data_IF_342014693475
#
_entry.id   IF_342014693475
#
_cell.length_a   1.000
_cell.length_b   1.000
_cell.length_c   1.000
_cell.angle_alpha   90.00
_cell.angle_beta   90.00
_cell.angle_gamma   90.00
#
_symmetry.space_group_name_H-M   'P 1'
#
loop_
_entity.id
_entity.type
_entity.pdbx_description
1 polymer ?
#
# COMPACT_ATOMS: atom_id res chain seq x y z
N UNK A 1 26.57 9.17 -7.10
CA UNK A 1 25.67 10.25 -7.33
C UNK A 1 24.69 9.50 -6.20
N UNK A 2 24.73 10.23 -4.83
CA UNK A 2 23.97 9.93 -3.68
C UNK A 2 22.38 8.97 -3.47
N UNK A 3 22.28 7.88 -3.13
CA UNK A 3 20.85 6.85 -3.40
C UNK A 3 19.97 8.37 -2.65
N UNK A 4 18.64 7.97 -3.21
CA UNK A 4 17.74 8.87 -2.52
C UNK A 4 17.03 9.04 -1.30
N UNK A 5 17.41 7.94 -0.72
CA UNK A 5 16.84 7.54 0.41
C UNK A 5 18.03 8.37 1.66
N UNK A 6 19.32 8.87 0.92
CA UNK A 6 20.43 9.55 1.95
C UNK A 6 19.80 11.08 2.28
N UNK A 7 19.77 11.53 0.57
CA UNK A 7 19.29 12.78 0.31
C UNK A 7 18.35 13.27 1.55
N UNK A 8 17.30 12.57 1.55
CA UNK A 8 15.74 12.41 2.43
C UNK A 8 16.22 13.15 3.95
N UNK A 9 16.79 11.87 4.77
CA UNK A 9 17.45 11.57 5.89
C UNK A 9 18.17 13.13 6.06
N UNK A 10 18.92 13.52 5.42
CA UNK A 10 20.40 14.59 5.18
C UNK A 10 19.17 15.99 5.52
N UNK A 11 18.10 15.71 4.72
CA UNK A 11 17.33 17.32 4.74
C UNK A 11 16.45 17.10 5.96
N UNK A 12 15.96 15.74 6.45
CA UNK A 12 15.24 16.13 7.97
C UNK A 12 15.87 16.17 8.99
N UNK A 13 17.11 15.53 9.10
CA UNK A 13 18.61 16.19 9.96
C UNK A 13 18.78 17.40 10.20
N UNK A 14 18.78 18.46 9.26
CA UNK A 14 19.08 19.75 8.89
C UNK A 14 18.06 20.48 9.92
N UNK A 15 17.19 20.50 9.56
CA UNK A 15 15.53 21.01 9.82
C UNK A 15 15.30 19.93 11.10
N UNK A 16 15.85 19.24 11.80
CA UNK A 16 15.75 19.09 13.05
C UNK A 16 16.93 20.20 14.24
N UNK A 17 17.65 20.16 13.48
CA UNK A 17 18.78 20.89 13.47
C UNK A 17 18.86 22.65 13.93
N UNK A 18 17.60 22.97 12.94
CA UNK A 18 16.94 23.99 13.18
C UNK A 18 17.21 24.73 11.92
N UNK A 19 18.35 24.47 11.26
CA UNK A 19 18.60 25.20 9.74
C UNK A 19 17.84 25.50 9.08
N UNK A 20 17.69 27.12 7.87
CA UNK A 20 16.72 27.55 7.37
C UNK A 20 16.53 26.63 6.22
N UNK A 21 15.35 26.61 6.16
CA UNK A 21 15.25 25.45 4.42
C UNK A 21 16.02 26.17 3.17
N UNK A 22 16.00 27.64 3.26
CA UNK A 22 17.55 28.35 2.69
C UNK A 22 18.90 27.73 2.31
N UNK A 23 19.15 27.52 3.11
CA UNK A 23 20.41 27.54 3.75
C UNK A 23 20.62 25.57 3.23
N UNK A 24 19.49 24.79 3.47
CA UNK A 24 19.54 23.44 3.08
C UNK A 24 19.28 23.20 1.46
N UNK A 25 18.84 24.07 0.82
CA UNK A 25 18.43 24.12 -0.52
C UNK A 25 20.02 24.68 -1.39
N UNK A 26 20.45 25.67 -0.84
CA UNK A 26 21.64 25.71 -1.52
C UNK A 26 22.87 24.91 -1.27
N UNK A 27 23.24 24.29 -0.09
CA UNK A 27 24.19 23.29 0.21
C UNK A 27 23.70 21.80 -0.42
N UNK A 28 22.62 21.65 -0.14
CA UNK A 28 22.15 19.94 -0.74
C UNK A 28 21.91 20.25 -2.62
N UNK A 29 21.91 21.18 -3.20
CA UNK A 29 21.47 21.68 -4.46
C UNK A 29 20.17 21.47 -4.80
N UNK A 30 19.50 20.65 -4.31
CA UNK A 30 18.09 20.51 -4.23
C UNK A 30 16.91 21.98 -4.38
N UNK A 31 15.88 21.94 -5.00
CA UNK A 31 14.52 22.33 -5.41
C UNK A 31 13.92 22.72 -4.16
N UNK A 32 13.49 24.10 -3.79
CA UNK A 32 13.11 24.87 -2.46
C UNK A 32 11.41 23.95 -2.02
N UNK A 33 11.24 23.60 -3.70
CA UNK A 33 9.47 22.97 -3.34
C UNK A 33 10.15 21.82 -2.65
N UNK A 34 10.91 20.93 -3.02
CA UNK A 34 11.26 19.49 -2.63
C UNK A 34 11.33 19.11 -1.46
N UNK A 35 12.48 20.23 -0.65
CA UNK A 35 12.88 20.53 1.07
C UNK A 35 11.15 20.92 1.57
N UNK A 36 10.17 21.87 1.08
CA UNK A 36 9.34 22.17 1.81
C UNK A 36 8.48 20.86 1.86
N UNK A 37 8.12 20.26 0.75
CA UNK A 37 7.28 18.85 0.66
C UNK A 37 8.11 17.48 1.59
N UNK A 38 8.99 17.69 1.82
CA UNK A 38 9.95 16.37 2.65
C UNK A 38 9.79 17.13 4.23
N UNK A 39 10.02 18.36 4.57
CA UNK A 39 9.55 18.24 5.96
C UNK A 39 8.10 18.50 6.37
N UNK A 40 7.11 19.34 5.08
CA UNK A 40 5.84 18.72 5.76
C UNK A 40 5.66 17.38 5.84
N UNK A 41 5.79 15.78 5.13
CA UNK A 41 5.82 14.89 5.11
C UNK A 41 5.79 14.25 5.98
N UNK A 42 7.20 14.56 6.87
CA UNK A 42 7.70 14.31 8.38
C UNK A 42 7.07 14.87 9.34
N UNK A 43 6.62 16.29 9.49
CA UNK A 43 6.13 16.23 10.21
C UNK A 43 4.38 15.59 10.43
N UNK A 44 3.99 15.34 9.37
CA UNK A 44 2.91 14.38 8.78
C UNK A 44 2.91 13.31 9.73
N UNK A 45 3.97 12.60 8.89
CA UNK A 45 4.16 10.84 9.35
C UNK A 45 4.97 10.89 9.95
N UNK A 46 6.05 11.20 10.60
CA UNK A 46 6.78 10.80 11.44
C UNK A 46 8.06 10.38 10.92
N UNK A 47 7.74 9.64 10.21
CA UNK A 47 8.78 8.77 9.44
C UNK A 47 9.74 9.19 8.01
N UNK A 48 11.08 9.01 7.70
CA UNK A 48 11.98 9.49 6.71
C UNK A 48 11.92 8.11 6.10
N UNK A 49 11.04 7.35 6.11
CA UNK A 49 10.67 6.24 5.47
C UNK A 49 9.72 6.70 3.94
N UNK A 50 9.89 6.25 2.79
CA UNK A 50 8.71 6.51 1.21
C UNK A 50 7.07 5.52 2.10
N UNK A 51 6.11 6.75 2.09
CA UNK A 51 5.02 6.24 2.19
C UNK A 51 4.86 5.25 1.06
N UNK A 52 4.29 4.49 1.33
CA UNK A 52 3.40 3.40 0.80
C UNK A 52 2.70 4.04 -0.45
N UNK A 53 2.67 3.54 -1.94
CA UNK A 53 2.40 3.89 -2.45
C UNK A 53 0.44 4.22 -2.58
N UNK A 54 -0.36 4.29 -2.38
CA UNK A 54 -1.86 4.43 -2.88
C UNK A 54 -1.95 3.43 -4.62
N UNK A 55 -1.96 2.69 -3.70
CA UNK A 55 -2.51 1.70 -5.55
C UNK A 55 -4.24 1.87 -6.00
N UNK A 56 -4.65 1.21 -7.56
CA UNK A 56 -6.12 1.53 -7.62
C UNK A 56 -6.93 1.04 -6.32
N UNK A 57 -7.74 1.68 -5.89
CA UNK A 57 -8.45 0.90 -5.10
C UNK A 57 -9.68 0.19 -5.27
N UNK A 58 -9.92 -0.70 -5.39
CA UNK A 58 -11.18 -1.77 -5.84
C UNK A 58 -12.34 -1.49 -5.90
N UNK A 59 -13.08 -1.17 -6.71
CA UNK A 59 -14.16 -0.68 -6.97
C UNK A 59 -15.37 -1.65 -6.74
N UNK A 60 -15.23 -3.32 -6.45
CA UNK A 60 -16.36 -4.29 -6.15
C UNK A 60 -16.22 -4.36 -4.20
N UNK A 61 -17.53 -4.80 -4.31
CA UNK A 61 -17.36 -4.29 -2.45
C UNK A 61 -16.87 -5.82 -2.03
N UNK A 62 -15.42 -5.94 -1.91
CA UNK A 62 -14.33 -6.83 -1.34
C UNK A 62 -14.87 -7.22 0.06
N UNK A 63 -15.24 -6.37 0.90
CA UNK A 63 -15.91 -6.99 2.09
C UNK A 63 -16.91 -7.60 2.27
N UNK A 64 -18.09 -7.79 1.29
CA UNK A 64 -19.38 -8.17 1.79
C UNK A 64 -18.76 -9.51 0.43
N UNK A 65 -18.08 -9.75 -0.51
CA UNK A 65 -17.52 -10.94 -0.89
C UNK A 65 -16.59 -11.73 -0.54
N UNK A 66 -15.80 -11.14 0.21
CA UNK A 66 -14.70 -11.81 1.20
C UNK A 66 -15.54 -12.66 2.87
N UNK A 67 -16.29 -12.06 3.07
CA UNK A 67 -17.28 -12.19 4.04
C UNK A 67 -18.20 -13.96 3.57
N UNK A 68 -18.47 -13.67 2.19
CA UNK A 68 -19.06 -15.19 1.49
C UNK A 68 -18.60 -16.07 1.47
N UNK A 69 -17.35 -15.84 0.87
CA UNK A 69 -16.29 -16.97 0.17
C UNK A 69 -16.15 -17.48 1.67
N UNK A 70 -15.58 -16.83 2.18
CA UNK A 70 -15.43 -17.26 3.92
C UNK A 70 -16.07 -17.85 4.65
N UNK A 71 -17.46 -18.01 4.94
CA UNK A 71 -18.71 -18.93 5.35
C UNK A 71 -18.49 -19.89 4.04
N UNK A 72 -18.92 -20.19 2.91
CA UNK A 72 -18.69 -21.19 1.90
C UNK A 72 -17.39 -22.14 1.96
N UNK A 73 -16.42 -21.41 2.20
CA UNK A 73 -15.08 -21.88 2.54
C UNK A 73 -15.09 -22.33 3.88
N UNK A 74 -15.84 -22.15 4.60
CA UNK A 74 -16.01 -23.07 5.99
C UNK A 74 -16.96 -23.70 6.45
N UNK A 75 -18.02 -23.77 5.25
CA UNK A 75 -18.91 -24.75 5.12
C UNK A 75 -18.32 -25.90 4.32
N UNK A 76 -17.65 -25.71 3.09
CA UNK A 76 -17.41 -26.99 2.35
C UNK A 76 -15.92 -26.68 1.82
N UNK A 77 -14.68 -26.85 2.35
CA UNK A 77 -13.40 -26.57 2.13
C UNK A 77 -13.11 -27.40 0.61
N UNK A 78 -14.06 -28.22 0.69
CA UNK A 78 -13.48 -29.52 -0.81
C UNK A 78 -13.91 -28.86 -2.39
N UNK A 79 -15.16 -27.66 -2.22
CA UNK A 79 -15.77 -27.01 -2.88
C UNK A 79 -14.79 -26.23 -4.04
N UNK A 80 -14.99 -26.51 -5.31
CA UNK A 80 -14.09 -25.80 -6.09
C UNK A 80 -14.42 -23.85 -5.96
N UNK A 81 -13.69 -23.49 -6.36
CA UNK A 81 -13.80 -21.97 -6.58
C UNK A 81 -14.55 -21.62 -7.97
N UNK A 82 -14.44 -21.97 -8.71
CA UNK A 82 -15.30 -21.87 -10.08
C UNK A 82 -16.70 -21.95 -9.35
N UNK A 83 -17.24 -23.05 -9.17
CA UNK A 83 -19.01 -23.43 -8.56
C UNK A 83 -19.12 -21.99 -7.30
N UNK A 84 -18.11 -21.62 -6.34
CA UNK A 84 -18.26 -20.86 -5.53
C UNK A 84 -19.02 -19.47 -5.85
N UNK A 85 -17.92 -19.39 -7.14
CA UNK A 85 -17.81 -17.85 -7.58
C UNK A 85 -19.06 -17.83 -8.95
N UNK A 86 -20.00 -19.22 -9.45
CA UNK A 86 -21.04 -18.76 -10.42
C UNK A 86 -22.23 -19.18 -9.40
N UNK A 87 -22.34 -19.59 -7.99
CA UNK A 87 -23.52 -19.15 -7.07
C UNK A 87 -23.00 -18.09 -6.29
N UNK A 88 -22.42 -17.17 -6.51
CA UNK A 88 -22.14 -15.89 -5.37
C UNK A 88 -22.34 -14.52 -6.99
N UNK A 89 -22.33 -14.92 -8.24
CA UNK A 89 -22.16 -14.29 -9.17
C UNK A 89 -21.38 -13.20 -9.40
N UNK A 90 -19.99 -13.82 -8.54
CA UNK A 90 -18.59 -13.13 -8.73
C UNK A 90 -17.69 -13.94 -10.07
N UNK A 91 -17.23 -12.84 -10.57
CA UNK A 91 -15.87 -13.36 -11.68
C UNK A 91 -15.12 -14.52 -11.08
N UNK A 92 -14.68 -15.80 -11.83
CA UNK A 92 -13.65 -16.84 -11.20
C UNK A 92 -12.54 -16.25 -10.69
N UNK A 93 -12.34 -14.91 -11.65
CA UNK A 93 -10.99 -14.25 -11.67
C UNK A 93 -10.85 -13.38 -9.79
N UNK A 94 -11.78 -12.35 -9.61
CA UNK A 94 -11.97 -11.90 -8.55
C UNK A 94 -12.85 -12.86 -7.44
N UNK A 95 -13.06 -14.48 -7.18
CA UNK A 95 -12.86 -14.87 -5.77
C UNK A 95 -11.90 -15.54 -6.10
N UNK A 96 -11.15 -16.46 -7.36
CA UNK A 96 -9.59 -16.52 -7.40
C UNK A 96 -8.63 -15.84 -6.49
N UNK A 97 -8.63 -14.05 -6.61
CA UNK A 97 -7.99 -13.24 -6.12
C UNK A 97 -8.61 -12.94 -4.49
N UNK A 98 -9.75 -12.96 -4.06
CA UNK A 98 -9.99 -13.22 -2.62
C UNK A 98 -9.21 -13.97 -1.53
N UNK A 99 -9.55 -15.18 -2.49
CA UNK A 99 -8.89 -16.50 -1.66
C UNK A 99 -7.08 -16.29 -1.57
N UNK A 100 -6.50 -15.90 -2.59
CA UNK A 100 -5.18 -16.03 -2.46
C UNK A 100 -4.63 -15.24 -1.85
N UNK A 101 -5.07 -13.56 -2.19
CA UNK A 101 -4.39 -12.54 -1.82
C UNK A 101 -4.77 -11.93 -0.56
N UNK A 102 -6.37 -11.89 -0.33
CA UNK A 102 -7.15 -11.52 0.74
C UNK A 102 -6.81 -12.37 1.91
N UNK A 103 -7.76 -13.81 1.85
CA UNK A 103 -7.65 -14.87 2.42
C UNK A 103 -6.50 -15.82 2.73
N UNK A 104 -5.46 -15.67 1.70
CA UNK A 104 -4.40 -16.18 2.22
C UNK A 104 -4.61 -17.65 2.20
N UNK A 105 -5.39 -18.35 1.46
CA UNK A 105 -6.02 -19.68 1.61
C UNK A 105 -5.09 -20.51 0.12
N UNK A 106 -5.11 -21.64 0.39
CA UNK A 106 -5.05 -22.68 -0.88
C UNK A 106 -6.39 -23.12 -1.04
N UNK A 107 -6.87 -22.77 -2.11
CA UNK A 107 -7.67 -23.76 -2.89
C UNK A 107 -7.80 -25.12 -3.10
N UNK A 108 -8.78 -25.96 -3.05
CA UNK A 108 -8.88 -27.43 -3.10
C UNK A 108 -8.85 -27.56 -4.70
N UNK A 109 -10.19 -26.51 -5.65
CA UNK A 109 -9.30 -26.46 -7.24
C UNK A 109 -10.01 -25.27 -7.52
N UNK A 110 -9.29 -24.82 -8.86
CA UNK A 110 -9.82 -23.12 -9.83
C UNK A 110 -10.77 -23.72 -10.24
#
# INVERSE_FOLDING_TARGET
MAASSTKRFTIIEFNKRGHSNETTVRLFKTLRQVVSRRIKRFKEVGSTSDRLRSGRPRTFNVTRAKKLIKMRIKQNPKRSIRKMAQNLDISHRAARSIVRKDLKLEPYKF
#
